data_IF_185699814236
#
_entry.id   IF_185699814236
#
_cell.length_a   1.000
_cell.length_b   1.000
_cell.length_c   1.000
_cell.angle_alpha   90.00
_cell.angle_beta   90.00
_cell.angle_gamma   90.00
#
_symmetry.space_group_name_H-M   'P 1'
#
loop_
_entity.id
_entity.type
_entity.pdbx_description
1 polymer ?
#
# COMPACT_ATOMS: atom_id res chain seq x y z
N UNK A 1 7.92 -20.02 -14.01
CA UNK A 1 7.18 -18.73 -13.08
C UNK A 1 7.30 -18.94 -11.81
N UNK A 2 7.84 -20.54 -11.20
CA UNK A 2 7.85 -20.70 -9.94
C UNK A 2 6.75 -20.56 -8.95
N UNK A 3 5.73 -20.36 -9.61
CA UNK A 3 4.19 -20.75 -9.07
C UNK A 3 3.83 -22.17 -8.94
N UNK A 4 3.15 -22.77 -7.60
CA UNK A 4 2.67 -24.11 -7.53
C UNK A 4 1.17 -23.59 -8.32
N UNK A 5 0.96 -24.47 -9.50
CA UNK A 5 0.10 -24.59 -10.37
C UNK A 5 -1.40 -24.73 -9.65
N UNK A 6 -1.63 -25.30 -8.34
CA UNK A 6 -2.81 -25.57 -7.64
C UNK A 6 -3.19 -25.00 -6.58
N UNK A 7 -2.11 -23.67 -6.15
CA UNK A 7 -2.57 -22.36 -5.56
C UNK A 7 -2.61 -21.07 -6.22
N UNK A 8 -4.09 -20.49 -5.24
CA UNK A 8 -5.12 -19.20 -5.99
C UNK A 8 -3.89 -18.12 -6.39
N UNK A 9 -2.92 -18.32 -6.48
CA UNK A 9 -1.29 -17.02 -6.31
C UNK A 9 -1.09 -17.79 -7.95
N UNK A 10 -1.46 -19.07 -8.22
CA UNK A 10 -1.12 -18.66 -9.84
C UNK A 10 -2.32 -18.67 -10.88
N UNK A 11 -3.89 -18.91 -10.47
CA UNK A 11 -4.42 -18.28 -10.95
C UNK A 11 -4.49 -16.86 -11.26
N UNK A 12 -4.23 -16.24 -9.62
CA UNK A 12 -3.69 -14.63 -10.08
C UNK A 12 -2.61 -14.02 -10.86
N UNK A 13 -1.71 -15.03 -10.98
CA UNK A 13 -0.65 -14.38 -12.02
C UNK A 13 -0.77 -14.75 -13.40
N UNK A 14 -1.70 -15.93 -13.38
CA UNK A 14 -2.35 -15.63 -14.91
C UNK A 14 -3.53 -14.42 -15.17
N UNK A 15 -4.05 -13.94 -14.62
CA UNK A 15 -4.99 -13.14 -14.25
C UNK A 15 -4.12 -11.65 -15.04
N UNK A 16 -3.00 -11.77 -13.85
CA UNK A 16 -1.97 -10.84 -14.14
C UNK A 16 -1.28 -10.43 -15.41
N UNK A 17 -1.13 -11.93 -15.76
CA UNK A 17 -0.80 -11.66 -16.98
C UNK A 17 -1.47 -11.33 -18.63
N UNK A 18 -2.45 -11.89 -18.19
CA UNK A 18 -3.71 -11.44 -19.22
C UNK A 18 -3.64 -10.14 -19.44
N UNK A 19 -3.99 -9.44 -18.13
CA UNK A 19 -4.01 -7.83 -17.99
C UNK A 19 -3.14 -7.32 -18.72
N UNK A 20 -2.22 -7.57 -18.42
CA UNK A 20 -0.65 -6.36 -18.65
C UNK A 20 0.54 -6.81 -19.07
N UNK A 21 0.65 -6.67 -20.49
CA UNK A 21 1.78 -7.05 -21.36
C UNK A 21 3.05 -7.19 -20.36
N UNK A 22 3.79 -8.01 -21.07
CA UNK A 22 5.18 -8.74 -20.59
C UNK A 22 6.62 -6.97 -20.71
N UNK A 23 6.29 -6.18 -21.81
CA UNK A 23 7.19 -4.90 -21.21
C UNK A 23 6.51 -4.35 -19.97
N UNK A 24 4.88 -3.71 -19.90
CA UNK A 24 4.33 -3.17 -19.21
C UNK A 24 4.82 -3.75 -17.73
N UNK A 25 5.00 -5.02 -17.11
CA UNK A 25 5.46 -5.64 -16.17
C UNK A 25 7.10 -5.30 -15.85
N UNK A 26 7.88 -5.16 -16.89
CA UNK A 26 9.31 -4.90 -16.58
C UNK A 26 9.11 -2.99 -16.43
N UNK A 27 8.82 -2.60 -17.52
CA UNK A 27 8.91 -1.35 -16.78
C UNK A 27 8.07 -1.33 -15.46
N UNK A 28 7.18 -1.61 -14.76
CA UNK A 28 7.15 -1.62 -12.94
C UNK A 28 8.14 -1.87 -12.67
N UNK A 29 9.19 -3.25 -13.03
CA UNK A 29 9.98 -3.48 -12.18
C UNK A 29 11.34 -2.82 -12.03
N UNK A 30 11.15 -1.68 -13.32
CA UNK A 30 12.38 -0.97 -13.41
C UNK A 30 12.04 -0.02 -12.39
N UNK A 31 11.02 0.23 -11.82
CA UNK A 31 10.23 1.46 -10.39
C UNK A 31 10.71 0.88 -9.09
N UNK A 32 10.52 -0.76 -9.01
CA UNK A 32 11.37 -1.33 -7.85
C UNK A 32 12.83 -1.11 -7.61
N UNK A 33 13.47 -1.34 -8.75
CA UNK A 33 14.92 -1.32 -9.29
C UNK A 33 15.40 0.04 -8.44
N UNK A 34 14.65 1.07 -9.31
CA UNK A 34 14.67 2.79 -8.42
C UNK A 34 15.02 2.80 -6.54
N UNK A 35 14.24 1.93 -6.30
CA UNK A 35 14.00 2.22 -4.65
C UNK A 35 14.95 0.96 -4.10
N UNK A 36 16.20 0.33 -4.88
CA UNK A 36 17.26 -0.30 -4.73
C UNK A 36 16.80 -1.89 -4.42
N UNK A 37 15.62 -2.51 -5.14
CA UNK A 37 14.85 -3.63 -5.01
C UNK A 37 16.69 -4.39 -6.11
N UNK A 38 16.75 -5.68 -5.71
CA UNK A 38 17.73 -6.58 -6.77
C UNK A 38 16.49 -7.23 -7.71
N UNK A 39 16.95 -7.94 -8.92
CA UNK A 39 15.92 -8.59 -9.80
C UNK A 39 15.41 -9.46 -8.88
N UNK A 40 16.14 -10.71 -7.85
CA UNK A 40 15.53 -11.40 -7.41
C UNK A 40 14.41 -11.20 -6.22
N UNK A 41 14.78 -9.83 -5.77
CA UNK A 41 13.45 -9.36 -4.53
C UNK A 41 12.08 -9.09 -5.48
N UNK A 42 12.39 -8.80 -6.53
CA UNK A 42 11.18 -8.05 -7.46
C UNK A 42 10.06 -9.22 -7.79
N UNK A 43 11.49 -10.48 -8.30
CA UNK A 43 10.83 -11.63 -8.33
C UNK A 43 9.75 -12.30 -7.39
N UNK A 44 10.69 -12.63 -6.07
CA UNK A 44 10.10 -12.93 -4.82
C UNK A 44 8.81 -12.47 -4.73
N UNK A 45 8.55 -10.91 -4.90
CA UNK A 45 8.10 -10.28 -4.18
C UNK A 45 6.68 -10.39 -5.43
N UNK A 46 7.01 -10.51 -6.59
CA UNK A 46 5.84 -10.53 -7.50
C UNK A 46 5.10 -11.85 -7.23
N UNK A 47 6.18 -13.19 -6.96
CA UNK A 47 5.80 -14.73 -6.49
C UNK A 47 4.72 -14.78 -5.54
N UNK A 48 5.34 -13.52 -4.13
CA UNK A 48 4.17 -13.78 -3.09
C UNK A 48 2.97 -13.39 -3.42
N UNK A 49 3.01 -12.23 -4.52
CA UNK A 49 1.73 -11.50 -5.00
C UNK A 49 1.80 -10.94 -5.83
N UNK A 50 1.12 -11.21 -7.20
CA UNK A 50 1.30 -11.15 -8.66
C UNK A 50 0.82 -9.29 -8.94
N UNK A 51 -0.07 -9.00 -7.77
CA UNK A 51 -0.64 -7.38 -7.88
C UNK A 51 0.19 -6.14 -7.89
N UNK A 52 1.82 -6.79 -7.53
CA UNK A 52 2.49 -5.67 -7.56
C UNK A 52 2.75 -5.00 -8.81
N UNK A 53 2.37 -5.35 -9.80
CA UNK A 53 2.57 -4.68 -11.27
C UNK A 53 0.75 -4.46 -11.28
N UNK A 54 -0.49 -4.39 -10.93
CA UNK A 54 -1.63 -3.61 -11.32
C UNK A 54 -1.69 -2.77 -10.20
N UNK A 55 -1.11 -2.02 -9.73
CA UNK A 55 -1.25 -0.97 -9.28
C UNK A 55 -0.37 0.26 -10.19
N UNK A 56 -1.27 1.39 -10.95
CA UNK A 56 -0.48 2.25 -11.78
C UNK A 56 0.86 3.42 -10.72
N UNK A 57 0.39 3.54 -10.13
CA UNK A 57 1.04 5.25 -8.73
C UNK A 57 2.08 3.89 -7.94
N UNK A 58 2.54 3.24 -8.39
CA UNK A 58 3.67 2.43 -7.55
C UNK A 58 4.96 3.42 -7.17
N UNK A 59 5.30 4.37 -7.85
CA UNK A 59 6.31 5.23 -7.60
C UNK A 59 5.77 6.03 -6.69
N UNK A 60 4.32 6.86 -6.50
CA UNK A 60 4.16 7.73 -5.50
C UNK A 60 3.35 6.57 -4.39
N UNK A 61 3.73 5.53 -4.34
CA UNK A 61 3.29 4.51 -3.16
C UNK A 61 4.72 4.34 -2.58
N UNK A 62 5.99 4.15 -3.15
CA UNK A 62 6.99 3.85 -2.85
C UNK A 62 7.82 5.07 -2.22
N UNK A 63 7.14 6.06 -2.80
CA UNK A 63 7.51 7.41 -1.96
C UNK A 63 6.79 7.87 -1.09
N UNK A 64 5.82 7.82 -0.94
CA UNK A 64 5.05 8.20 0.66
C UNK A 64 5.28 7.28 1.76
N UNK A 65 5.91 5.79 1.26
CA UNK A 65 6.21 4.69 2.24
C UNK A 65 7.73 4.72 2.74
N UNK A 66 8.27 5.19 2.07
CA UNK A 66 9.75 5.12 2.28
C UNK A 66 10.39 6.54 2.57
N UNK A 67 10.10 7.81 2.22
CA UNK A 67 10.69 8.72 2.36
C UNK A 67 9.81 9.67 3.37
N UNK A 68 8.12 9.82 2.89
CA UNK A 68 7.19 10.48 4.12
C UNK A 68 7.30 9.52 5.48
N UNK A 69 6.99 8.15 5.31
CA UNK A 69 6.43 7.35 6.73
C UNK A 69 7.98 6.78 6.93
N UNK A 70 8.87 6.80 6.57
CA UNK A 70 9.96 6.43 6.56
C UNK A 70 10.13 4.81 7.35
N UNK A 71 9.51 3.82 5.99
CA UNK A 71 9.61 2.50 6.19
C UNK A 71 11.08 2.14 5.48
N UNK A 72 11.61 1.24 5.86
CA UNK A 72 12.63 0.44 4.84
C UNK A 72 12.11 -0.03 3.27
N UNK A 73 12.83 0.46 2.07
CA UNK A 73 12.27 0.00 1.15
C UNK A 73 11.91 -1.89 0.93
N UNK A 74 13.05 -2.39 1.43
CA UNK A 74 13.28 -4.18 1.85
C UNK A 74 12.16 -4.32 2.36
N UNK A 75 11.82 -4.19 3.47
CA UNK A 75 10.49 -4.21 4.59
C UNK A 75 9.34 -4.62 3.54
N UNK A 76 9.01 -3.13 2.29
CA UNK A 76 7.99 -3.24 1.33
C UNK A 76 8.23 -4.39 0.23
N UNK A 77 9.38 -5.26 -0.23
CA UNK A 77 9.63 -6.33 -0.76
C UNK A 77 9.27 -7.37 0.00
N UNK A 78 9.31 -7.73 1.21
CA UNK A 78 8.77 -8.80 2.03
C UNK A 78 7.27 -8.63 2.26
N UNK A 79 6.42 -7.64 2.18
CA UNK A 79 4.93 -7.31 2.08
C UNK A 79 4.55 -6.50 1.21
N UNK A 80 4.21 -7.52 -0.24
CA UNK A 80 4.26 -7.05 -1.49
C UNK A 80 3.11 -6.36 -1.56
N UNK A 81 1.91 -7.24 -1.10
CA UNK A 81 0.45 -7.38 -1.05
C UNK A 81 0.18 -5.73 -0.90
N UNK A 82 0.77 -4.55 -0.19
CA UNK A 82 0.76 -3.11 0.18
C UNK A 82 0.71 -2.16 -1.14
N UNK A 83 1.42 -3.01 -2.27
CA UNK A 83 1.51 -2.21 -3.47
C UNK A 83 0.97 -2.17 -4.55
N UNK A 84 -0.44 -3.41 -4.09
CA UNK A 84 -1.39 -3.04 -4.69
C UNK A 84 -2.71 -2.67 -4.12
N UNK A 85 -2.68 -2.15 -3.06
CA UNK A 85 -3.16 -0.98 -2.58
C UNK A 85 -3.47 0.45 -3.43
N UNK A 86 -4.44 1.23 -3.71
CA UNK A 86 -4.77 2.50 -4.05
C UNK A 86 -3.80 3.10 -3.09
N UNK A 87 -3.08 4.39 -3.34
CA UNK A 87 -2.47 5.10 -2.80
C UNK A 87 -3.42 6.13 -3.05
N UNK A 88 -3.88 6.86 -3.51
CA UNK A 88 -5.37 7.99 -2.74
C UNK A 88 -6.00 7.68 -1.77
N UNK A 89 -7.00 6.30 -2.14
CA UNK A 89 -8.14 5.55 -1.55
C UNK A 89 -7.63 5.33 -0.37
N UNK A 90 -6.46 4.88 -0.02
CA UNK A 90 -6.03 3.76 1.11
C UNK A 90 -4.51 4.32 1.86
N UNK A 91 -3.61 4.28 1.25
CA UNK A 91 -2.28 4.55 1.10
C UNK A 91 -1.96 5.78 2.26
N UNK A 92 -2.40 6.99 1.78
CA UNK A 92 -2.23 8.34 2.07
C UNK A 92 -2.91 8.24 2.97
N UNK A 93 -4.09 8.27 2.75
CA UNK A 93 -5.23 8.85 4.22
C UNK A 93 -4.89 7.63 4.87
N UNK A 94 -4.77 6.77 5.16
CA UNK A 94 -4.47 6.05 6.24
C UNK A 94 -2.95 6.05 6.87
N UNK A 95 -1.89 6.01 6.03
CA UNK A 95 -0.31 6.77 7.08
C UNK A 95 -0.50 7.87 7.59
N UNK A 96 -1.26 9.24 6.94
CA UNK A 96 -1.25 9.96 7.47
C UNK A 96 -2.45 9.92 8.71
N UNK A 97 -3.37 9.38 8.66
CA UNK A 97 -3.93 9.52 9.92
C UNK A 97 -3.24 8.20 11.11
N UNK A 98 -2.67 7.80 10.54
CA UNK A 98 -2.03 6.56 12.06
C UNK A 98 -0.56 7.71 12.30
N UNK A 99 -0.18 8.20 11.79
CA UNK A 99 0.81 9.28 12.07
C UNK A 99 0.11 10.04 13.01
N UNK A 100 -1.07 11.01 12.51
CA UNK A 100 -2.04 12.14 13.93
C UNK A 100 -1.62 11.27 14.94
N UNK A 101 -2.21 9.80 14.90
CA UNK A 101 -2.43 8.88 16.24
C UNK A 101 -1.36 8.95 17.09
N UNK A 102 -0.07 8.70 16.74
CA UNK A 102 1.30 8.24 16.83
C UNK A 102 1.70 10.10 17.41
N UNK A 103 1.40 10.76 16.87
CA UNK A 103 1.55 12.63 17.39
C UNK A 103 0.72 12.55 18.84
N UNK A 104 -0.57 12.38 18.63
CA UNK A 104 -1.46 12.42 20.02
C UNK A 104 -1.24 11.61 20.97
N UNK A 105 0.05 10.79 20.76
CA UNK A 105 0.00 9.64 21.98
C UNK A 105 -1.00 8.17 21.93
N UNK A 106 -2.01 7.84 20.87
CA UNK A 106 -3.28 7.31 20.99
C UNK A 106 -2.58 5.81 20.62
N UNK A 107 -1.71 6.00 19.84
CA UNK A 107 -1.06 4.80 19.29
C UNK A 107 0.51 4.99 20.07
N UNK A 108 1.10 3.57 20.09
CA UNK A 108 2.55 3.22 19.97
C UNK A 108 3.24 2.88 18.68
N UNK A 109 2.67 2.50 18.06
CA UNK A 109 3.12 1.55 16.88
C UNK A 109 2.29 0.84 16.21
N UNK A 110 2.03 0.77 14.74
CA UNK A 110 1.17 0.30 14.14
C UNK A 110 1.99 -0.63 13.22
N UNK A 111 1.22 -2.00 12.84
CA UNK A 111 1.56 -3.01 11.95
C UNK A 111 1.17 -2.83 10.23
N UNK A 112 2.13 -2.92 9.20
CA UNK A 112 1.55 -2.10 8.05
C UNK A 112 0.45 -3.01 7.54
N UNK A 113 0.25 -4.01 7.83
CA UNK A 113 -0.75 -5.25 7.59
C UNK A 113 -1.88 -4.77 8.11
N UNK A 114 -2.22 -4.32 9.12
CA UNK A 114 -3.31 -4.10 10.19
C UNK A 114 -3.80 -2.81 9.40
N UNK A 115 -2.83 -1.81 9.07
CA UNK A 115 -3.21 -0.31 8.87
C UNK A 115 -3.49 -0.24 7.29
N UNK A 116 -2.88 -0.95 6.56
CA UNK A 116 -3.05 -1.25 4.78
C UNK A 116 -3.95 -2.21 3.85
N UNK A 117 -3.85 -3.47 5.07
CA UNK A 117 -4.96 -4.62 4.34
C UNK A 117 -6.24 -5.12 4.88
N UNK A 118 -6.70 -4.29 6.34
CA UNK A 118 -8.17 -4.46 6.79
C UNK A 118 -9.10 -3.68 5.67
N UNK A 119 -10.14 -4.85 5.31
CA UNK A 119 -11.17 -3.61 5.17
C UNK A 119 -11.58 -2.16 5.77
N UNK A 120 -12.39 -1.24 5.02
CA UNK A 120 -12.38 -0.20 5.86
C UNK A 120 -13.82 -0.18 6.93
N UNK A 121 -14.60 -0.99 7.13
CA UNK A 121 -15.22 -1.55 8.19
C UNK A 121 -14.25 -1.93 9.69
N UNK A 122 -12.96 -2.98 9.35
CA UNK A 122 -12.09 -3.25 10.59
C UNK A 122 -11.12 -2.13 10.65
N UNK A 123 -10.78 -1.53 9.64
CA UNK A 123 -9.76 0.03 9.68
C UNK A 123 -10.53 0.73 10.75
N UNK A 124 -11.78 1.37 10.86
CA UNK A 124 -12.63 2.08 11.30
C UNK A 124 -12.70 1.87 12.69
N UNK A 125 -13.23 -0.19 12.75
CA UNK A 125 -13.23 -0.51 13.89
C UNK A 125 -12.01 -0.23 14.92
N UNK A 126 -10.74 -0.63 14.36
CA UNK A 126 -9.45 -1.15 14.97
C UNK A 126 -8.79 0.61 15.72
N UNK A 127 -9.15 1.71 14.62
CA UNK A 127 -8.06 2.85 15.03
C UNK A 127 -9.21 4.27 14.96
N UNK A 128 -10.19 3.78 14.92
CA UNK A 128 -11.60 5.03 15.32
C UNK A 128 -12.58 4.56 16.40
N UNK A 129 -13.02 3.41 16.20
CA UNK A 129 -13.98 3.29 17.33
C UNK A 129 -13.46 2.71 18.82
N UNK A 130 -12.29 2.16 18.40
CA UNK A 130 -11.49 1.57 19.97
C UNK A 130 -11.19 3.19 20.83
N UNK A 131 -11.70 4.21 20.54
CA UNK A 131 -11.32 5.25 21.48
C UNK A 131 -12.83 5.41 21.23
N UNK A 132 -14.16 4.92 22.27
CA UNK A 132 -15.47 5.72 22.43
C UNK A 132 -15.61 7.12 22.66
N UNK A 133 -14.47 7.60 23.53
CA UNK A 133 -14.89 8.67 23.80
C UNK A 133 -14.31 9.90 22.37
N UNK A 134 -13.67 9.46 21.75
CA UNK A 134 -12.90 10.12 20.65
C UNK A 134 -13.52 9.45 19.11
N UNK A 135 -14.37 8.68 19.25
CA UNK A 135 -14.64 8.36 17.95
C UNK A 135 -15.25 9.34 16.72
N UNK A 136 -16.10 9.75 17.11
CA UNK A 136 -16.60 11.16 16.53
C UNK A 136 -15.61 11.85 16.30
N UNK A 137 -14.83 12.26 16.17
CA UNK A 137 -13.19 13.10 16.49
C UNK A 137 -12.70 12.32 15.16
N UNK A 138 -12.08 11.61 15.65
CA UNK A 138 -11.05 10.12 14.87
C UNK A 138 -11.92 10.15 13.76
N UNK A 139 -13.07 10.15 13.61
CA UNK A 139 -13.76 9.38 12.38
C UNK A 139 -14.02 10.94 11.13
N UNK A 140 -13.85 12.11 11.93
CA UNK A 140 -13.78 13.29 11.66
C UNK A 140 -12.43 13.64 11.11
N UNK A 141 -11.75 13.39 11.81
CA UNK A 141 -9.68 13.52 11.08
C UNK A 141 -10.03 12.25 10.00
N UNK A 142 -10.35 11.44 10.21
CA UNK A 142 -9.73 10.42 8.84
C UNK A 142 -10.35 10.73 7.97
N UNK A 143 -11.96 11.42 7.74
CA UNK A 143 -12.47 11.53 6.59
C UNK A 143 -11.82 12.52 6.28
N UNK A 144 -11.19 13.70 6.72
CA UNK A 144 -10.25 15.06 6.29
C UNK A 144 -9.08 14.07 5.35
N UNK A 145 -8.60 13.47 5.98
CA UNK A 145 -7.35 12.68 4.98
C UNK A 145 -7.74 12.08 4.25
N UNK A 146 -8.62 11.27 4.20
CA UNK A 146 -9.51 10.51 2.84
C UNK A 146 -9.77 11.98 1.53
N UNK A 147 -10.12 12.56 1.99
CA UNK A 147 -10.59 14.04 1.40
C UNK A 147 -9.37 14.45 0.83
N UNK A 148 -8.41 14.93 1.69
CA UNK A 148 -7.00 15.50 1.16
C UNK A 148 -6.11 14.59 0.16
N UNK A 149 -6.39 12.92 0.18
CA UNK A 149 -5.44 12.39 -0.85
C UNK A 149 -6.09 12.30 -2.00
N UNK A 150 -7.51 12.51 -1.36
CA UNK A 150 -8.54 12.59 -3.48
C UNK A 150 -8.67 13.57 -3.79
N UNK A 151 -8.39 14.85 -3.44
CA UNK A 151 -8.35 16.36 -3.51
C UNK A 151 -7.36 17.18 -4.20
N UNK A 152 -5.98 16.56 -3.08
CA UNK A 152 -4.43 17.09 -3.41
C UNK A 152 -3.56 16.66 -4.11
N UNK A 153 -2.28 16.81 -3.76
CA UNK A 153 -0.94 16.55 -4.03
C UNK A 153 -0.51 15.19 -4.93
N UNK A 154 -1.42 14.11 -4.11
CA UNK A 154 -1.43 12.93 -4.86
C UNK A 154 -2.14 12.40 -6.59
N UNK A 155 -3.13 13.70 -6.55
CA UNK A 155 -4.03 13.04 -7.73
C UNK A 155 -2.97 13.98 -9.06
N UNK A 156 -1.89 14.83 -8.68
CA UNK A 156 -1.40 15.30 -10.19
C UNK A 156 -0.28 15.21 -10.18
N UNK A 157 0.90 14.17 -10.34
CA UNK A 157 2.26 13.80 -10.47
C UNK A 157 2.76 13.14 -11.56
N UNK A 158 2.00 11.98 -12.07
CA UNK A 158 2.53 10.89 -12.74
C UNK A 158 1.43 10.88 -14.17
N UNK A 159 1.61 11.73 -15.58
CA UNK A 159 1.16 11.55 -16.48
C UNK A 159 2.67 11.17 -17.08
#
# INVERSE_FOLDING_TARGET
MGFDPLLPKFLFAVVVFRKISKPAIERKFEVYKKWGWSEKEIWEAFRRYPGIVLEEKIAGIMDFLVNEMGFESSLLANQPFLLARSLEKRIVPRGLFAQDLLSQGLIKSFGLSALFNTSEMVFVERFVNRYEDKAAELLSLYKEKTNLAVGGTYRSGYL
#
